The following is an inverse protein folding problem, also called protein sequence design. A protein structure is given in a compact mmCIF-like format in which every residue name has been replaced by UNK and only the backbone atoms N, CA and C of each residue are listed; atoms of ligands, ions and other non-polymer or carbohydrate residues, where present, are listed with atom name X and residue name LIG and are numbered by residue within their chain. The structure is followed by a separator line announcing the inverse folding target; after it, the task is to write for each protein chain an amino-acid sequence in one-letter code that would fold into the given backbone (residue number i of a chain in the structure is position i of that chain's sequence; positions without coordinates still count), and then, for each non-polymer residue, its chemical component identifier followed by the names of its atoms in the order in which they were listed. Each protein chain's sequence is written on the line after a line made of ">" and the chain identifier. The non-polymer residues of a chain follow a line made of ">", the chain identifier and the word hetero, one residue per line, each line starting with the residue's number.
data_IF_751204519454
#
_entry.id   IF_751204519454
#
_cell.length_a   1.000
_cell.length_b   1.000
_cell.length_c   1.000
_cell.angle_alpha   90.00
_cell.angle_beta   90.00
_cell.angle_gamma   90.00
#
_symmetry.space_group_name_H-M   'P 1'
#
loop_
_entity.id
_entity.type
_entity.pdbx_description
1 polymer ?
#
# COMPACT_ATOMS: atom_id res chain seq x y z
N UNK A 1 -7.97 -50.63 71.97
CA UNK A 1 -8.35 -49.81 71.82
C UNK A 1 -7.87 -48.62 70.40
N UNK A 2 -8.76 -48.80 69.64
CA UNK A 2 -8.30 -48.42 68.31
C UNK A 2 -8.75 -47.01 67.91
N UNK A 3 -7.95 -46.62 67.07
CA UNK A 3 -7.46 -45.68 66.74
C UNK A 3 -8.42 -45.65 65.09
N UNK A 4 -9.15 -44.61 64.40
CA UNK A 4 -10.47 -44.39 63.41
C UNK A 4 -8.94 -43.44 61.91
N UNK A 5 -8.65 -43.71 61.22
CA UNK A 5 -7.57 -42.94 60.36
C UNK A 5 -8.78 -42.16 59.27
N UNK A 6 -8.55 -40.94 59.94
CA UNK A 6 -9.47 -40.10 58.40
C UNK A 6 -8.92 -39.49 57.54
N UNK A 7 -9.02 -40.58 56.08
CA UNK A 7 -8.25 -39.56 55.22
C UNK A 7 -8.78 -38.57 54.46
N UNK A 8 -8.51 -37.48 54.28
CA UNK A 8 -9.11 -36.39 53.83
C UNK A 8 -8.67 -36.51 52.16
N UNK A 9 -9.35 -37.04 51.74
CA UNK A 9 -9.49 -36.47 49.56
C UNK A 9 -9.41 -34.89 49.40
N UNK A 10 -8.75 -34.72 49.21
CA UNK A 10 -8.86 -32.56 48.94
C UNK A 10 -8.90 -33.10 46.86
N UNK A 11 -10.43 -32.89 46.57
CA UNK A 11 -10.46 -33.07 45.44
C UNK A 11 -9.84 -31.68 44.98
N UNK A 12 -8.96 -31.25 44.29
CA UNK A 12 -8.35 -30.26 43.47
C UNK A 12 -9.27 -30.09 42.11
N UNK A 13 -10.99 -29.54 41.96
CA UNK A 13 -11.53 -29.29 41.00
C UNK A 13 -10.30 -28.43 40.38
N UNK A 14 -9.75 -28.38 39.00
CA UNK A 14 -9.52 -28.20 37.94
C UNK A 14 -10.39 -27.50 37.27
N UNK A 15 -10.71 -26.15 37.12
CA UNK A 15 -11.16 -25.40 36.60
C UNK A 15 -10.69 -25.32 34.97
N UNK A 16 -10.56 -26.48 34.11
CA UNK A 16 -10.01 -26.09 32.38
C UNK A 16 -10.66 -25.12 32.18
N UNK A 17 -10.26 -23.67 32.57
CA UNK A 17 -10.32 -22.37 31.24
C UNK A 17 -10.00 -23.18 29.60
N UNK A 18 -11.55 -23.58 29.59
CA UNK A 18 -11.84 -23.88 27.50
C UNK A 18 -11.81 -22.42 26.99
N UNK A 19 -10.17 -21.67 26.98
CA UNK A 19 -10.28 -21.24 25.79
C UNK A 19 -10.32 -21.49 24.53
N UNK A 20 -11.63 -21.08 23.83
CA UNK A 20 -12.56 -21.80 22.72
C UNK A 20 -11.44 -20.69 22.07
N UNK A 21 -10.34 -20.44 21.98
CA UNK A 21 -9.54 -19.78 20.27
C UNK A 21 -10.28 -20.66 19.28
N UNK A 22 -11.65 -19.60 19.10
CA UNK A 22 -12.18 -19.02 18.15
C UNK A 22 -11.17 -19.57 16.68
N UNK A 23 -11.23 -20.43 16.26
CA UNK A 23 -10.53 -21.15 14.80
C UNK A 23 -11.20 -20.29 13.76
N UNK A 24 -11.29 -19.17 13.36
CA UNK A 24 -11.56 -18.66 11.90
C UNK A 24 -11.22 -20.21 11.28
N UNK A 25 -12.50 -20.64 11.02
CA UNK A 25 -12.13 -21.60 9.44
C UNK A 25 -12.14 -20.98 8.60
N UNK A 26 -10.79 -20.43 7.94
CA UNK A 26 -11.08 -19.92 6.81
C UNK A 26 -10.71 -21.01 5.73
N UNK A 27 -11.52 -21.13 4.53
CA UNK A 27 -11.67 -21.74 4.11
C UNK A 27 -11.05 -22.09 2.97
N UNK A 28 -9.92 -22.91 3.61
CA UNK A 28 -9.09 -22.80 2.50
C UNK A 28 -9.25 -23.38 0.62
N UNK A 29 -9.12 -23.17 0.05
CA UNK A 29 -9.65 -23.78 -1.51
C UNK A 29 -9.08 -25.10 -1.17
N UNK A 30 -9.87 -25.94 -1.63
CA UNK A 30 -9.64 -27.74 -1.79
C UNK A 30 -8.79 -27.68 -3.26
N UNK A 31 -8.26 -28.71 -3.49
CA UNK A 31 -7.18 -28.75 -3.99
C UNK A 31 -7.56 -29.19 -5.62
N UNK A 32 -8.58 -28.73 -5.74
CA UNK A 32 -9.28 -28.81 -7.03
C UNK A 32 -9.32 -27.58 -8.02
N UNK A 33 -9.12 -26.63 -7.55
CA UNK A 33 -8.71 -24.89 -8.36
C UNK A 33 -7.54 -24.68 -8.66
N UNK A 34 -6.82 -25.24 -9.98
CA UNK A 34 -5.83 -24.99 -11.00
C UNK A 34 -5.54 -23.40 -11.30
N UNK A 35 -6.19 -22.38 -10.74
CA UNK A 35 -6.94 -21.14 -11.12
C UNK A 35 -7.59 -20.05 -10.55
N UNK A 36 -6.87 -20.05 -9.05
CA UNK A 36 -6.90 -19.04 -7.88
C UNK A 36 -6.49 -17.75 -8.55
N UNK A 37 -7.47 -16.62 -9.34
CA UNK A 37 -7.14 -15.52 -10.14
C UNK A 37 -6.89 -14.34 -8.81
N UNK A 38 -7.40 -14.62 -7.54
CA UNK A 38 -7.48 -13.42 -6.55
C UNK A 38 -6.99 -14.02 -5.25
N UNK A 39 -7.22 -13.31 -4.50
CA UNK A 39 -6.88 -13.52 -2.80
C UNK A 39 -7.94 -13.10 -2.17
N UNK A 40 -8.83 -14.10 -1.20
CA UNK A 40 -9.27 -13.53 -0.72
C UNK A 40 -9.31 -14.56 0.94
N UNK A 41 -9.34 -13.33 2.30
CA UNK A 41 -9.43 -13.57 3.41
C UNK A 41 -10.73 -13.32 3.93
N UNK A 42 -11.35 -14.00 4.26
CA UNK A 42 -12.93 -13.76 5.07
C UNK A 42 -12.28 -13.44 6.81
N UNK A 43 -13.14 -12.30 7.15
CA UNK A 43 -13.29 -12.01 8.12
C UNK A 43 -14.55 -11.66 9.32
N UNK A 44 -14.45 -11.04 10.01
CA UNK A 44 -15.50 -10.88 10.78
C UNK A 44 -17.09 -10.15 9.95
N UNK A 45 -18.30 -10.89 10.06
CA UNK A 45 -18.95 -10.80 9.24
C UNK A 45 -19.70 -9.33 8.99
N UNK A 46 -19.37 -8.97 10.37
CA UNK A 46 -19.65 -7.12 10.27
C UNK A 46 -18.59 -6.67 9.95
N UNK A 47 -17.50 -6.48 10.06
CA UNK A 47 -15.98 -5.83 9.30
C UNK A 47 -16.42 -5.50 7.51
N UNK A 48 -15.73 -4.08 8.10
CA UNK A 48 -15.44 -3.64 6.23
C UNK A 48 -14.74 -4.48 5.42
N UNK A 49 -15.42 -4.87 4.11
CA UNK A 49 -14.94 -5.63 2.61
C UNK A 49 -13.55 -4.54 1.97
N UNK A 50 -12.53 -4.80 2.40
CA UNK A 50 -11.18 -3.85 1.20
C UNK A 50 -10.75 -5.03 0.36
N UNK A 51 -10.90 -4.14 -0.89
CA UNK A 51 -10.22 -4.68 -1.77
C UNK A 51 -8.85 -3.81 -2.32
N UNK A 52 -7.94 -4.69 -2.65
CA UNK A 52 -6.40 -4.25 -2.51
C UNK A 52 -6.43 -4.44 -3.96
N UNK A 53 -5.49 -3.52 -4.10
CA UNK A 53 -5.65 -3.85 -6.40
C UNK A 53 -3.82 -3.61 -6.53
N UNK A 54 -3.17 -4.70 -6.95
CA UNK A 54 -1.72 -4.33 -7.16
C UNK A 54 -1.28 -4.74 -8.72
N UNK A 55 -0.91 -4.09 -8.62
CA UNK A 55 0.02 -3.97 -10.22
C UNK A 55 0.68 -3.19 -10.98
N UNK A 56 2.11 -3.28 -9.48
CA UNK A 56 3.14 -1.94 -9.75
C UNK A 56 4.46 -3.03 -10.30
N UNK A 57 5.18 -2.72 -11.63
CA UNK A 57 6.15 -3.55 -11.84
C UNK A 57 7.46 -3.03 -11.43
N UNK A 58 7.31 -2.49 -10.23
CA UNK A 58 8.66 -1.48 -9.93
C UNK A 58 8.94 -2.23 -8.17
N UNK A 59 7.75 -1.97 -7.26
CA UNK A 59 8.04 -1.74 -5.98
C UNK A 59 6.85 -3.04 -4.93
N UNK A 60 6.97 -3.74 -5.87
CA UNK A 60 6.80 -5.26 -5.05
C UNK A 60 5.31 -5.40 -4.73
N UNK A 61 4.45 -4.47 -5.44
CA UNK A 61 3.15 -4.66 -5.18
C UNK A 61 2.25 -6.07 -4.47
N UNK A 62 2.98 -6.95 -5.02
CA UNK A 62 2.15 -8.39 -4.85
C UNK A 62 2.61 -8.72 -3.73
N UNK A 63 4.18 -8.02 -3.24
CA UNK A 63 4.17 -8.71 -1.88
C UNK A 63 3.63 -7.78 -0.50
N UNK A 64 3.58 -6.89 -0.64
CA UNK A 64 3.70 -5.08 -0.07
C UNK A 64 1.88 -5.40 0.51
N UNK A 65 0.84 -5.70 -0.43
CA UNK A 65 -0.56 -5.48 -0.72
C UNK A 65 -0.87 -7.00 -0.12
N UNK A 66 -0.47 -7.97 -0.56
CA UNK A 66 -0.34 -9.24 0.20
C UNK A 66 -0.39 -8.73 1.73
N UNK A 67 0.86 -8.62 2.20
CA UNK A 67 1.48 -8.22 3.47
C UNK A 67 0.36 -7.73 4.33
N UNK A 68 0.03 -6.45 3.56
CA UNK A 68 -1.12 -5.52 4.41
C UNK A 68 -2.68 -6.01 4.11
N UNK A 69 -2.60 -6.53 4.05
CA UNK A 69 -4.00 -7.51 3.56
C UNK A 69 -4.20 -8.62 4.80
N UNK A 70 -3.54 -9.26 4.86
CA UNK A 70 -2.95 -10.55 5.88
C UNK A 70 -2.97 -9.65 7.36
N UNK A 71 -2.23 -8.62 7.63
CA UNK A 71 -2.65 -7.71 8.42
C UNK A 71 -4.01 -7.20 9.20
N UNK A 72 -4.82 -6.16 7.68
CA UNK A 72 -5.75 -6.46 8.08
C UNK A 72 -6.75 -6.76 8.79
N UNK A 73 -6.77 -8.13 7.62
CA UNK A 73 -7.14 -9.70 8.08
C UNK A 73 -7.52 -9.74 9.78
N UNK A 74 -5.83 -10.49 9.93
CA UNK A 74 -6.06 -11.18 11.00
C UNK A 74 -5.59 -10.01 12.51
N UNK A 75 -5.49 -9.04 12.18
CA UNK A 75 -5.14 -8.51 13.47
C UNK A 75 -6.38 -7.51 13.73
N UNK A 76 -7.40 -7.24 12.69
CA UNK A 76 -7.79 -6.28 12.66
C UNK A 76 -9.59 -6.41 12.31
N UNK A 77 -9.81 -8.17 11.33
CA UNK A 77 -11.08 -9.24 11.77
C UNK A 77 -11.72 -8.12 10.09
N UNK A 78 -10.55 -7.29 9.37
CA UNK A 78 -11.72 -6.68 8.22
C UNK A 78 -11.78 -8.24 6.94
N UNK A 79 -12.32 -8.39 6.07
CA UNK A 79 -12.40 -8.92 4.74
C UNK A 79 -11.77 -8.53 3.63
N UNK A 80 -10.62 -9.54 3.48
CA UNK A 80 -9.81 -8.69 2.31
C UNK A 80 -10.43 -9.45 1.01
N UNK A 81 -9.90 -8.80 0.14
CA UNK A 81 -9.75 -9.61 -1.21
C UNK A 81 -8.50 -8.84 -1.66
N UNK A 82 -7.49 -9.17 -2.38
CA UNK A 82 -6.04 -8.50 -3.49
C UNK A 82 -6.32 -9.41 -4.95
N UNK A 83 -6.38 -8.28 -5.89
CA UNK A 83 -5.94 -8.21 -6.95
C UNK A 83 -4.82 -8.22 -7.80
N UNK A 84 -4.48 -9.00 -9.06
CA UNK A 84 -3.35 -8.96 -9.25
C UNK A 84 -3.46 -8.52 -10.78
N UNK A 85 -1.78 -8.05 -11.14
CA UNK A 85 -1.91 -8.15 -12.81
C UNK A 85 -1.55 -9.32 -13.11
N UNK A 86 -2.21 -9.85 -14.08
CA UNK A 86 -1.95 -11.03 -14.19
C UNK A 86 -1.89 -11.46 -16.33
N UNK A 87 -0.71 -12.05 -16.82
CA UNK A 87 -1.36 -12.21 -18.26
C UNK A 87 -2.54 -13.25 -18.52
N UNK A 88 -3.65 -12.97 -19.41
CA UNK A 88 -4.68 -13.58 -19.50
C UNK A 88 -4.30 -14.96 -20.23
N UNK A 89 -3.47 -15.17 -21.06
CA UNK A 89 -2.96 -16.57 -21.40
C UNK A 89 -1.93 -17.70 -20.04
N UNK A 90 -1.81 -17.17 -18.97
CA UNK A 90 -1.56 -17.75 -17.64
C UNK A 90 -1.75 -17.38 -16.44
N UNK A 91 -3.57 -17.59 -16.56
CA UNK A 91 -4.07 -17.09 -15.18
C UNK A 91 -3.61 -17.50 -13.86
N UNK A 92 -3.86 -16.87 -12.68
CA UNK A 92 -3.32 -17.32 -11.82
C UNK A 92 -2.03 -17.17 -11.64
N UNK A 93 -1.11 -16.83 -12.59
CA UNK A 93 0.15 -16.66 -12.38
C UNK A 93 0.24 -14.60 -12.22
N UNK A 94 1.12 -14.37 -11.35
CA UNK A 94 1.43 -12.45 -11.49
C UNK A 94 2.26 -12.49 -12.16
N UNK A 95 1.88 -11.43 -12.83
CA UNK A 95 2.90 -10.63 -14.31
C UNK A 95 2.89 -9.38 -13.80
N UNK A 96 3.53 -8.68 -13.11
CA UNK A 96 3.46 -6.82 -13.23
C UNK A 96 3.53 -6.55 -14.31
N UNK A 97 4.55 -6.43 -15.16
CA UNK A 97 4.74 -6.40 -16.21
C UNK A 97 3.41 -6.19 -17.54
N UNK A 98 2.41 -7.07 -17.18
CA UNK A 98 1.28 -7.20 -18.02
C UNK A 98 0.09 -6.14 -17.86
N UNK A 99 0.32 -5.29 -18.43
CA UNK A 99 -0.37 -3.43 -18.13
C UNK A 99 -2.04 -3.53 -18.34
N UNK A 100 -2.45 -4.54 -18.70
CA UNK A 100 -3.90 -4.54 -19.38
C UNK A 100 -4.90 -5.54 -18.68
N UNK A 101 -5.09 -6.24 -17.80
CA UNK A 101 -5.38 -7.05 -16.94
C UNK A 101 -5.14 -7.32 -15.46
N UNK A 102 -6.29 -7.26 -14.70
CA UNK A 102 -6.28 -7.02 -13.52
C UNK A 102 -7.85 -8.25 -13.08
N UNK A 103 -7.69 -9.19 -13.28
CA UNK A 103 -8.99 -9.92 -13.26
C UNK A 103 -9.65 -9.61 -11.73
N UNK A 104 -10.61 -9.69 -11.43
CA UNK A 104 -11.81 -9.50 -10.15
C UNK A 104 -12.27 -8.80 -9.85
N UNK A 105 -11.78 -7.29 -10.59
CA UNK A 105 -12.64 -5.88 -10.00
C UNK A 105 -14.10 -6.23 -9.69
N UNK A 106 -14.81 -6.69 -10.09
CA UNK A 106 -16.07 -6.62 -9.67
C UNK A 106 -16.04 -6.67 -8.63
N UNK A 107 -15.16 -7.24 -7.50
CA UNK A 107 -15.14 -6.96 -6.00
C UNK A 107 -15.34 -5.45 -5.60
N UNK A 108 -14.96 -4.61 -6.35
CA UNK A 108 -15.25 -3.13 -5.65
C UNK A 108 -17.03 -3.24 -6.03
N UNK A 109 -17.95 -3.35 -6.27
CA UNK A 109 -19.15 -3.24 -5.96
C UNK A 109 -19.36 -3.31 -4.53
N UNK A 110 -18.95 -4.10 -4.09
CA UNK A 110 -19.45 -4.20 -2.20
C UNK A 110 -17.94 -3.75 -1.51
N UNK A 111 -17.04 -3.24 -2.25
CA UNK A 111 -16.16 -3.07 -1.36
C UNK A 111 -16.39 -1.62 -1.14
N UNK A 112 -15.87 -1.41 0.43
CA UNK A 112 -16.28 -0.43 1.40
C UNK A 112 -15.04 0.51 1.45
N UNK A 113 -14.05 -0.51 0.98
CA UNK A 113 -12.46 0.97 0.85
C UNK A 113 -11.44 0.42 -0.32
N UNK A 114 -11.57 1.07 -1.47
CA UNK A 114 -10.18 0.60 -2.33
C UNK A 114 -8.85 0.75 -1.78
N UNK A 115 -7.51 0.07 -2.08
CA UNK A 115 -6.24 0.33 -1.42
C UNK A 115 -6.02 0.08 -2.79
N UNK A 116 -5.17 0.66 -3.65
CA UNK A 116 -4.80 0.75 -4.84
C UNK A 116 -2.82 1.32 -4.80
N UNK A 117 -2.48 0.19 -4.93
CA UNK A 117 -0.92 0.14 -5.38
C UNK A 117 -0.39 -0.27 -6.81
N UNK A 118 -0.93 0.58 -7.91
CA UNK A 118 -0.72 0.42 -9.19
C UNK A 118 0.44 1.68 -9.90
N UNK A 119 0.83 0.74 -11.34
CA UNK A 119 1.65 2.00 -11.99
C UNK A 119 1.08 1.45 -13.75
N UNK A 120 0.49 2.70 -14.66
CA UNK A 120 0.79 3.07 -15.99
C UNK A 120 0.18 1.90 -15.94
N UNK A 121 -1.23 1.53 -15.57
CA UNK A 121 -2.14 0.38 -16.48
C UNK A 121 -3.46 1.42 -17.29
N UNK A 122 -3.24 0.48 -18.50
CA UNK A 122 -4.01 0.93 -19.40
C UNK A 122 -5.16 -0.70 -19.39
N UNK A 123 -6.11 -0.66 -18.63
CA UNK A 123 -7.07 -1.49 -18.66
C UNK A 123 -8.22 -1.43 -19.51
N UNK A 124 -8.41 -2.33 -19.89
CA UNK A 124 -9.70 -2.42 -20.70
C UNK A 124 -11.06 -1.69 -20.00
N UNK A 125 -12.11 -1.57 -20.72
CA UNK A 125 -13.01 -0.69 -20.25
C UNK A 125 -14.11 -1.29 -19.73
N UNK A 126 -14.05 -2.84 -19.80
CA UNK A 126 -15.01 -3.32 -18.95
C UNK A 126 -14.00 -3.72 -17.90
N UNK A 127 -13.18 -3.42 -17.21
CA UNK A 127 -12.57 -3.21 -15.76
C UNK A 127 -12.31 -2.21 -15.52
N UNK A 128 -12.28 -1.32 -16.28
CA UNK A 128 -12.06 0.32 -15.90
C UNK A 128 -13.45 0.79 -15.37
N UNK A 129 -14.53 0.20 -15.51
CA UNK A 129 -15.78 0.52 -15.32
C UNK A 129 -16.12 0.07 -13.66
N UNK A 130 -15.44 -0.49 -13.51
CA UNK A 130 -15.48 -0.66 -11.82
C UNK A 130 -15.01 0.06 -10.79
N UNK A 131 -13.72 0.73 -11.65
CA UNK A 131 -13.00 1.43 -10.47
C UNK A 131 -13.70 3.06 -10.58
N UNK A 132 -14.39 3.15 -12.02
CA UNK A 132 -15.01 4.02 -12.19
C UNK A 132 -16.76 4.40 -11.68
N UNK A 133 -17.40 3.53 -11.61
CA UNK A 133 -18.28 2.92 -10.47
C UNK A 133 -18.34 3.23 -9.46
N UNK A 134 -16.96 2.08 -8.97
CA UNK A 134 -16.67 2.66 -7.42
C UNK A 134 -16.48 4.30 -6.73
N UNK A 135 -15.68 4.39 -8.22
CA UNK A 135 -15.82 6.44 -7.81
C UNK A 135 -16.67 7.46 -7.48
N UNK A 136 -17.57 7.12 -8.32
CA UNK A 136 -18.71 7.68 -8.79
C UNK A 136 -19.71 7.49 -7.55
N UNK A 137 -19.53 6.23 -6.51
CA UNK A 137 -20.07 6.09 -5.11
C UNK A 137 -19.67 6.75 -4.30
N UNK A 138 -18.29 7.42 -4.51
CA UNK A 138 -17.80 8.06 -3.05
C UNK A 138 -16.84 7.43 -2.68
N UNK A 139 -17.05 6.06 -2.68
CA UNK A 139 -16.47 5.24 -1.42
C UNK A 139 -15.06 5.76 -1.80
N UNK A 140 -13.88 5.37 -0.25
CA UNK A 140 -13.16 5.96 0.07
C UNK A 140 -11.79 5.14 -0.27
N UNK A 141 -10.98 6.04 -0.29
CA UNK A 141 -9.59 5.32 -1.44
C UNK A 141 -8.20 5.79 -0.68
N UNK A 142 -7.59 4.54 -0.64
CA UNK A 142 -5.79 4.84 0.18
C UNK A 142 -5.33 4.40 -1.31
N UNK A 143 -4.58 5.65 -1.67
CA UNK A 143 -3.61 5.46 -2.85
C UNK A 143 -1.87 5.19 -2.00
N UNK A 144 -1.19 4.20 -2.08
CA UNK A 144 0.16 4.21 -2.01
C UNK A 144 0.91 4.16 -3.32
N UNK A 145 2.03 4.63 -3.07
CA UNK A 145 4.06 4.85 -3.86
C UNK A 145 3.15 5.24 -5.30
N UNK A 146 2.81 4.50 -6.37
CA UNK A 146 2.71 4.58 -7.61
C UNK A 146 1.24 4.72 -7.96
N UNK A 147 0.65 4.74 -6.81
CA UNK A 147 -1.11 5.10 -7.20
C UNK A 147 -0.84 6.34 -7.53
N UNK A 148 -0.23 7.21 -7.68
CA UNK A 148 -0.23 8.74 -8.28
C UNK A 148 0.31 8.91 -9.56
N UNK A 149 0.28 7.99 -10.33
CA UNK A 149 0.48 7.63 -11.59
C UNK A 149 -0.12 6.18 -12.42
N UNK A 150 -1.29 5.59 -11.62
CA UNK A 150 -1.75 4.65 -11.62
C UNK A 150 -2.17 4.05 -13.17
N UNK A 151 -2.50 4.89 -13.69
CA UNK A 151 -3.22 4.77 -15.64
C UNK A 151 -2.32 5.47 -16.11
N UNK A 152 -1.85 4.84 -17.41
CA UNK A 152 -1.93 5.37 -18.95
C UNK A 152 -2.21 4.99 -19.88
N UNK A 153 -2.99 5.61 -20.71
CA UNK A 153 -3.43 4.79 -22.03
C UNK A 153 -2.91 5.97 -23.35
N UNK A 154 -2.16 6.69 -23.32
CA UNK A 154 -1.13 7.29 -24.35
C UNK A 154 -0.70 6.11 -25.40
N UNK A 155 -0.06 4.70 -25.05
CA UNK A 155 0.86 3.89 -25.21
C UNK A 155 -0.02 2.65 -25.47
N UNK A 156 -0.10 2.90 -26.31
CA UNK A 156 -1.09 1.50 -26.66
C UNK A 156 -1.79 1.08 -27.56
N UNK A 157 -2.59 -0.53 -27.54
CA UNK A 157 -3.48 -0.52 -28.81
C UNK A 157 -4.89 -0.36 -28.27
N UNK A 158 -4.77 -0.15 -27.43
CA UNK A 158 -6.08 0.04 -26.46
C UNK A 158 -6.84 1.23 -26.51
N UNK A 159 -7.38 1.59 -27.22
CA UNK A 159 -8.32 3.05 -27.08
C UNK A 159 -9.61 2.68 -26.49
N UNK A 160 -9.24 3.76 -25.09
CA UNK A 160 -10.56 3.63 -23.85
C UNK A 160 -11.18 4.67 -23.85
N UNK A 161 -12.56 4.10 -23.36
CA UNK A 161 -13.26 5.90 -23.05
C UNK A 161 -12.61 6.49 -21.69
N UNK A 162 -11.83 5.83 -20.79
CA UNK A 162 -11.42 6.14 -19.64
C UNK A 162 -9.79 6.85 -19.89
N UNK A 163 -9.73 7.10 -20.64
CA UNK A 163 -8.37 7.60 -21.58
C UNK A 163 -7.89 8.82 -20.16
N UNK A 164 -8.91 9.27 -19.99
CA UNK A 164 -9.15 10.66 -19.07
C UNK A 164 -8.73 10.28 -17.30
N UNK A 165 -8.26 8.80 -17.23
CA UNK A 165 -7.44 8.47 -15.95
C UNK A 165 -6.38 8.53 -16.19
N UNK A 166 -5.98 8.54 -17.19
CA UNK A 166 -4.27 8.70 -17.23
C UNK A 166 -3.31 9.75 -16.68
N UNK A 167 -2.36 9.44 -16.55
CA UNK A 167 -1.60 10.06 -15.68
C UNK A 167 -0.83 11.71 -16.28
N UNK A 168 -0.45 11.24 -18.20
CA UNK A 168 -0.36 11.80 -18.73
C UNK A 168 -1.65 12.57 -19.95
N UNK A 169 -2.93 12.57 -19.54
CA UNK A 169 -3.91 13.11 -19.67
C UNK A 169 -3.63 14.98 -20.15
N UNK A 170 -3.96 15.25 -20.93
CA UNK A 170 -3.71 17.03 -20.76
C UNK A 170 -4.51 17.72 -21.17
N UNK A 171 -5.80 17.20 -21.71
CA UNK A 171 -6.98 18.06 -22.22
C UNK A 171 -7.58 18.83 -21.12
N UNK A 172 -7.90 20.15 -21.10
CA UNK A 172 -7.79 21.51 -20.37
C UNK A 172 -9.83 20.82 -19.39
N UNK A 173 -9.59 20.10 -18.90
CA UNK A 173 -11.14 19.95 -18.16
C UNK A 173 -10.42 19.37 -16.67
N UNK A 174 -11.53 19.09 -15.90
CA UNK A 174 -11.17 18.16 -14.46
C UNK A 174 -10.27 17.21 -14.46
N UNK A 175 -9.98 16.31 -15.13
CA UNK A 175 -9.34 15.80 -15.62
C UNK A 175 -7.62 15.72 -16.06
N UNK A 176 -7.56 16.87 -15.83
CA UNK A 176 -5.95 17.08 -16.62
C UNK A 176 -5.07 16.88 -15.43
N UNK A 177 -4.39 15.57 -16.22
CA UNK A 177 -3.39 15.55 -14.78
C UNK A 177 -3.89 13.42 -14.15
N UNK A 178 -4.85 13.01 -14.81
CA UNK A 178 -5.32 12.18 -14.92
C UNK A 178 -6.11 11.81 -13.38
N UNK A 179 -6.23 10.27 -12.54
CA UNK A 179 -6.29 9.55 -11.99
C UNK A 179 -5.23 10.36 -10.55
N UNK A 180 -4.35 10.30 -10.41
CA UNK A 180 -3.02 11.07 -9.67
C UNK A 180 -3.84 12.65 -9.52
N UNK A 181 -3.68 13.37 -10.03
CA UNK A 181 -3.95 14.81 -10.06
C UNK A 181 -5.54 15.12 -9.53
N UNK A 182 -6.50 14.57 -9.93
CA UNK A 182 -8.14 14.88 -9.66
C UNK A 182 -8.61 13.85 -8.19
N UNK A 183 -7.93 12.43 -8.52
CA UNK A 183 -8.60 11.27 -7.17
C UNK A 183 -7.42 11.53 -5.92
N UNK A 184 -6.60 11.88 -5.76
CA UNK A 184 -5.37 11.38 -5.14
C UNK A 184 -4.44 13.11 -4.62
N UNK A 185 -4.60 13.76 -5.27
CA UNK A 185 -4.21 15.31 -4.92
C UNK A 185 -2.80 15.43 -5.75
N UNK A 186 -1.94 14.67 -6.20
CA UNK A 186 -1.19 15.39 -7.26
C UNK A 186 -0.53 13.70 -8.04
N UNK A 187 -0.19 14.05 -8.98
CA UNK A 187 0.36 12.98 -10.04
C UNK A 187 1.85 12.72 -9.77
N UNK A 188 2.32 11.57 -10.24
CA UNK A 188 3.71 11.42 -10.04
C UNK A 188 4.61 12.79 -10.82
N UNK A 189 5.70 13.39 -11.12
CA UNK A 189 6.08 14.14 -11.05
C UNK A 189 7.43 14.04 -11.75
N UNK A 190 8.54 13.52 -10.94
CA UNK A 190 9.86 12.95 -11.03
C UNK A 190 10.51 12.28 -9.45
N UNK A 191 11.43 11.11 -8.96
CA UNK A 191 12.13 11.42 -8.13
C UNK A 191 12.53 12.81 -7.13
N UNK A 192 12.27 12.81 -6.22
CA UNK A 192 13.05 14.21 -5.52
C UNK A 192 14.24 13.62 -4.70
N UNK A 193 14.72 12.45 -4.01
CA UNK A 193 15.14 12.11 -3.70
C UNK A 193 16.10 11.15 -4.73
N UNK A 194 17.21 10.49 -4.64
CA UNK A 194 17.91 9.90 -5.35
C UNK A 194 17.22 7.99 -4.82
N UNK A 195 16.80 7.73 -6.35
CA UNK A 195 16.13 6.55 -6.46
C UNK A 195 17.53 5.11 -6.44
N UNK A 196 17.18 4.45 -5.05
CA UNK A 196 18.20 3.20 -4.90
C UNK A 196 19.34 3.58 -3.83
N UNK A 197 19.13 4.91 -3.90
CA UNK A 197 20.37 5.74 -3.20
C UNK A 197 19.97 6.38 -1.82
N UNK A 198 19.14 6.79 -1.57
CA UNK A 198 18.34 7.76 -0.38
C UNK A 198 17.31 7.14 -0.15
N UNK A 199 16.84 7.23 1.25
CA UNK A 199 15.92 6.76 1.89
C UNK A 199 15.22 7.94 2.05
N UNK A 200 13.58 7.50 3.06
CA UNK A 200 12.56 8.38 3.15
C UNK A 200 12.49 8.32 4.85
N UNK A 201 12.80 9.08 5.81
CA UNK A 201 12.37 9.09 7.08
C UNK A 201 11.34 10.37 7.25
N UNK A 202 10.17 9.35 7.77
CA UNK A 202 8.77 10.41 7.91
C UNK A 202 8.66 11.39 9.34
N UNK A 203 8.51 12.69 8.94
CA UNK A 203 8.12 13.59 9.88
C UNK A 203 6.87 14.00 10.16
N UNK A 204 6.59 13.90 11.18
CA UNK A 204 4.72 14.23 11.75
C UNK A 204 4.97 15.70 12.27
N UNK A 205 4.68 16.72 11.00
CA UNK A 205 4.47 18.02 11.16
C UNK A 205 3.45 18.69 12.80
N UNK A 206 3.94 19.59 13.65
CA UNK A 206 3.76 19.67 14.25
C UNK A 206 2.00 19.44 14.49
N UNK A 207 1.46 20.28 13.49
CA UNK A 207 0.30 20.63 13.11
C UNK A 207 -0.80 19.57 12.90
N UNK A 208 0.00 18.39 13.00
CA UNK A 208 -0.64 16.86 12.21
C UNK A 208 -0.70 16.00 13.33
N UNK A 209 0.20 15.86 14.17
CA UNK A 209 0.37 15.03 15.58
C UNK A 209 -0.77 14.56 16.31
N UNK A 210 -1.99 15.21 16.36
CA UNK A 210 -2.99 14.92 16.82
C UNK A 210 -3.87 14.15 15.54
N UNK A 211 -3.75 14.12 14.79
CA UNK A 211 -4.25 13.23 13.02
C UNK A 211 -4.32 11.46 13.70
N UNK A 212 -5.34 10.80 13.48
CA UNK A 212 -6.05 9.74 14.04
C UNK A 212 -5.04 8.80 13.63
N UNK A 213 -4.83 9.22 12.08
CA UNK A 213 -3.27 8.45 11.38
C UNK A 213 -2.11 8.16 11.99
N UNK A 214 -1.90 9.06 13.06
CA UNK A 214 -0.46 9.11 13.44
C UNK A 214 -1.01 7.93 15.10
N UNK A 215 -2.10 7.58 15.10
CA UNK A 215 -2.06 7.07 16.61
C UNK A 215 -1.30 5.77 17.10
N UNK A 216 -0.12 5.80 18.13
CA UNK A 216 0.35 4.95 18.88
C UNK A 216 1.61 4.75 17.91
N UNK A 217 2.05 5.89 17.02
CA UNK A 217 3.45 5.74 16.11
C UNK A 217 4.11 7.04 16.31
N UNK A 218 5.29 6.80 17.01
CA UNK A 218 6.66 7.57 17.49
C UNK A 218 7.55 8.02 16.24
N UNK A 219 8.26 9.14 16.51
CA UNK A 219 8.70 9.90 16.07
C UNK A 219 10.25 8.64 15.26
N UNK A 220 10.66 8.79 14.19
CA UNK A 220 11.58 8.08 13.81
C UNK A 220 10.86 6.85 13.46
N UNK A 221 9.30 5.80 13.24
CA UNK A 221 9.43 4.99 13.39
C UNK A 221 8.78 4.32 11.82
N UNK A 222 8.55 5.86 11.46
CA UNK A 222 7.96 5.98 9.60
C UNK A 222 9.14 5.89 9.02
N UNK A 223 9.83 4.96 8.46
CA UNK A 223 10.75 5.07 7.30
C UNK A 223 10.78 3.90 5.81
N UNK A 224 11.02 4.19 4.54
CA UNK A 224 10.94 3.18 4.09
C UNK A 224 12.21 3.53 3.11
N UNK A 225 12.85 2.30 2.46
CA UNK A 225 14.03 2.44 1.32
C UNK A 225 14.08 3.60 0.20
N UNK A 226 12.65 3.56 0.00
CA UNK A 226 12.01 4.13 -0.73
C UNK A 226 12.70 5.58 -1.07
N UNK A 227 13.18 6.09 -1.97
CA UNK A 227 13.08 7.62 -2.46
C UNK A 227 11.99 8.00 -2.14
N UNK A 228 11.96 9.60 -1.85
CA UNK A 228 11.13 10.75 -1.43
C UNK A 228 10.53 11.28 -3.46
N UNK A 229 9.26 11.57 -3.31
CA UNK A 229 8.20 11.63 -4.70
C UNK A 229 8.62 13.35 -4.91
N UNK A 230 8.82 14.36 -5.78
CA UNK A 230 8.49 15.14 -5.84
C UNK A 230 7.28 15.82 -6.12
N UNK A 231 6.40 16.71 -5.65
CA UNK A 231 5.08 16.95 -4.66
C UNK A 231 5.63 18.73 -5.57
N UNK A 232 4.37 19.04 -6.28
CA UNK A 232 4.68 20.84 -6.00
C UNK A 232 4.18 21.30 -5.28
N UNK A 233 4.54 22.37 -4.62
CA UNK A 233 3.90 23.10 -3.40
C UNK A 233 3.68 25.07 -3.94
N UNK A 234 2.88 25.39 -3.50
CA UNK A 234 1.55 24.12 -2.22
C UNK A 234 0.90 23.41 -3.08
N UNK A 235 0.78 22.25 -2.15
CA UNK A 235 -0.29 21.44 -2.88
C UNK A 235 -1.69 21.86 -3.56
N UNK A 236 -2.05 21.35 -4.33
CA UNK A 236 -3.29 21.99 -4.90
C UNK A 236 -4.76 21.96 -4.18
N UNK A 237 -6.03 22.52 -4.35
CA UNK A 237 -7.22 22.74 -3.89
C UNK A 237 -7.21 22.21 -2.12
N UNK A 238 -7.84 20.94 -1.31
CA UNK A 238 -8.36 20.64 -0.45
C UNK A 238 -7.04 19.67 -0.28
N UNK A 239 -6.00 19.20 -0.60
CA UNK A 239 -5.34 18.69 -0.14
C UNK A 239 -4.14 19.26 1.18
N UNK A 240 -4.89 18.16 2.04
CA UNK A 240 -3.31 18.66 3.28
C UNK A 240 -2.17 17.95 3.84
N UNK A 241 -1.48 18.13 3.77
CA UNK A 241 -0.19 17.49 4.22
C UNK A 241 -0.37 17.24 5.08
N UNK A 242 -0.31 15.36 5.78
CA UNK A 242 -0.06 15.06 6.97
C UNK A 242 1.37 14.84 8.06
N UNK A 243 2.04 14.33 6.41
CA UNK A 243 3.63 13.51 7.15
C UNK A 243 4.72 14.31 5.77
N UNK A 244 5.21 14.57 6.34
CA UNK A 244 6.62 15.23 5.37
C UNK A 244 7.94 14.19 5.36
N UNK A 245 8.47 14.14 4.16
CA UNK A 245 9.51 13.01 3.72
C UNK A 245 10.89 13.59 4.06
N UNK A 246 11.78 13.31 4.83
CA UNK A 246 12.87 13.57 4.76
C UNK A 246 14.10 12.44 4.12
N UNK A 247 14.67 13.35 3.19
CA UNK A 247 15.71 12.29 2.60
C UNK A 247 16.58 12.35 3.29
N UNK A 248 17.14 11.03 3.51
CA UNK A 248 18.64 10.16 4.34
C UNK A 248 19.21 9.98 3.43
N UNK A 249 20.68 10.37 3.55
CA UNK A 249 21.56 9.94 2.46
C UNK A 249 22.18 8.41 3.20
N UNK A 250 22.44 7.71 2.71
CA UNK A 250 23.20 6.39 3.35
C UNK A 250 24.46 6.62 3.67
N UNK A 251 24.95 6.15 5.15
CA UNK A 251 26.19 6.72 5.76
C UNK A 251 27.03 5.46 5.49
N UNK A 252 26.45 4.36 4.97
CA UNK A 252 27.47 3.13 4.35
C UNK A 252 27.71 2.70 3.01
N UNK A 253 28.53 1.79 2.44
CA UNK A 253 28.72 1.65 0.99
C UNK A 253 27.40 1.46 0.75
N UNK A 254 27.07 1.66 -1.02
CA UNK A 254 26.29 1.29 -1.42
C UNK A 254 26.29 -0.53 -1.62
N UNK A 255 25.41 -1.72 -1.18
CA UNK A 255 25.75 -2.72 -1.37
C UNK A 255 24.24 -3.04 -1.86
N UNK A 256 24.35 -3.48 -3.34
CA UNK A 256 23.15 -4.38 -4.40
C UNK A 256 23.15 -5.70 -3.68
N UNK A 257 23.42 -6.49 -2.76
CA UNK A 257 22.92 -7.66 -2.12
C UNK A 257 21.90 -7.45 -0.44
N UNK A 258 22.38 -6.53 -0.30
CA UNK A 258 21.52 -5.71 1.01
C UNK A 258 19.76 -5.71 0.18
N UNK A 259 18.84 -5.73 1.04
CA UNK A 259 17.41 -6.09 0.81
C UNK A 259 17.51 -4.15 0.89
N UNK A 260 17.90 -3.36 1.67
CA UNK A 260 17.72 -1.75 1.56
C UNK A 260 18.93 -1.03 0.55
N UNK A 261 19.63 -1.75 -0.08
CA UNK A 261 20.95 -1.20 -0.72
C UNK A 261 21.76 -0.74 -0.09
N UNK A 262 21.96 -1.23 1.72
CA UNK A 262 22.84 -0.40 2.19
C UNK A 262 22.39 0.36 3.34
N UNK A 263 20.96 1.00 2.86
CA UNK A 263 20.44 2.47 3.32
C UNK A 263 19.85 1.15 5.03
N UNK A 264 19.51 2.61 6.14
CA UNK A 264 19.39 2.25 7.31
C UNK A 264 17.99 3.76 7.80
N UNK A 265 17.54 2.92 8.59
CA UNK A 265 16.42 3.77 9.65
C UNK A 265 17.42 5.06 10.48
N UNK A 266 18.55 4.54 10.58
CA UNK A 266 19.68 5.52 11.51
C UNK A 266 20.52 6.55 10.50
N UNK A 267 20.15 6.18 9.24
CA UNK A 267 21.05 6.85 8.28
C UNK A 267 20.57 8.82 8.67
N UNK A 268 21.65 9.45 8.13
CA UNK A 268 22.01 10.84 8.33
C UNK A 268 21.45 11.46 7.11
N UNK A 269 20.78 13.32 7.40
CA UNK A 269 20.29 13.59 6.45
C UNK A 269 21.59 14.47 5.32
N UNK A 270 22.61 14.33 6.32
CA UNK A 270 24.05 14.73 5.20
C UNK A 270 24.14 13.99 3.67
N UNK A 271 24.15 15.11 3.30
CA UNK A 271 24.42 14.50 1.66
C UNK A 271 23.04 14.61 0.85
N UNK A 272 22.04 15.21 1.79
CA UNK A 272 20.45 15.39 1.25
C UNK A 272 20.72 16.89 0.10
N UNK A 273 21.99 17.17 0.23
CA UNK A 273 22.49 18.54 -0.51
C UNK A 273 22.95 18.07 -1.96
N UNK A 274 21.93 18.25 -2.64
CA UNK A 274 22.89 17.85 -4.25
C UNK A 274 22.84 19.01 -5.46
N UNK A 275 23.80 18.52 -6.26
CA UNK A 275 24.56 19.82 -7.22
C UNK A 275 23.36 19.34 -8.68
N UNK A 276 22.54 20.22 -9.14
CA UNK A 276 21.86 20.29 -10.37
C UNK A 276 22.06 21.77 -11.15
N UNK A 277 22.31 21.17 -12.42
CA UNK A 277 21.70 22.42 -12.95
C UNK A 277 20.60 22.97 -13.66
N UNK A 278 20.04 24.60 -12.91
CA UNK A 278 19.57 24.98 -13.43
C UNK A 278 18.90 25.16 -14.82
N UNK A 279 18.20 26.14 -15.19
CA UNK A 279 17.51 26.52 -16.20
C UNK A 279 18.26 27.23 -17.59
N UNK A 280 19.51 28.02 -16.69
CA UNK A 280 20.75 28.88 -17.10
C UNK A 280 21.68 27.82 -17.36
N UNK A 281 21.70 26.42 -16.64
CA UNK A 281 22.96 25.78 -17.08
C UNK A 281 24.05 25.89 -16.11
N UNK A 282 24.02 26.74 -14.78
CA UNK A 282 24.37 27.02 -13.92
C UNK A 282 24.41 25.80 -12.93
N UNK A 283 25.67 25.23 -12.37
CA UNK A 283 24.91 24.75 -10.90
C UNK A 283 24.54 24.84 -9.88
N UNK A 284 23.76 24.56 -9.41
CA UNK A 284 23.20 24.84 -7.74
C UNK A 284 22.96 23.68 -6.53
N UNK A 285 23.76 24.50 -5.72
CA UNK A 285 23.02 23.46 -4.53
C UNK A 285 22.04 23.54 -4.04
N UNK A 286 21.17 22.38 -3.80
CA UNK A 286 19.68 22.04 -3.95
C UNK A 286 19.70 21.01 -2.56
N UNK A 287 19.15 21.85 -1.23
CA UNK A 287 18.87 20.66 -0.33
C UNK A 287 17.89 20.44 -0.77
N UNK A 288 17.62 18.98 -0.46
CA UNK A 288 16.59 18.31 -0.59
C UNK A 288 15.38 18.63 0.68
N UNK A 289 16.01 18.82 1.70
CA UNK A 289 14.59 18.70 3.00
C UNK A 289 14.58 20.55 3.09
N UNK A 290 14.41 21.28 1.77
CA UNK A 290 14.18 22.36 1.88
C UNK A 290 14.06 23.62 1.17
N UNK A 291 12.49 23.00 0.47
CA UNK A 291 11.57 22.49 1.64
C UNK A 291 10.84 21.01 1.64
N UNK A 292 11.12 20.51 2.97
CA UNK A 292 10.70 18.58 2.82
C UNK A 292 9.09 18.46 1.63
N UNK A 293 9.05 17.45 0.95
CA UNK A 293 8.03 17.24 0.42
C UNK A 293 7.17 16.59 1.50
N UNK A 294 5.39 16.84 1.25
CA UNK A 294 4.66 15.70 1.72
C UNK A 294 4.64 14.37 0.77
N UNK A 295 4.80 13.43 2.16
CA UNK A 295 4.66 11.98 1.51
C UNK A 295 3.44 11.46 2.14
N UNK A 296 2.29 11.89 2.73
CA UNK A 296 1.30 11.77 2.89
C UNK A 296 0.22 12.43 3.11
N UNK A 297 -0.78 12.59 2.94
CA UNK A 297 -2.09 13.29 2.89
C UNK A 297 -3.43 13.10 2.48
N UNK A 298 -3.98 13.64 3.36
CA UNK A 298 -5.80 13.66 2.57
C UNK A 298 -5.67 14.42 2.10
N UNK A 299 -7.64 14.05 1.58
CA UNK A 299 -8.10 15.27 0.19
C UNK A 299 -9.71 14.47 0.46
N UNK A 300 -10.66 15.52 -0.34
CA UNK A 300 -12.09 15.00 -0.97
C UNK A 300 -11.67 14.68 -2.34
N UNK A 301 -12.58 13.96 -2.61
CA UNK A 301 -11.99 13.75 -4.17
C UNK A 301 -14.12 13.56 -5.11
N UNK A 302 -14.29 14.11 -5.75
CA UNK A 302 -15.62 13.95 -6.54
C UNK A 302 -15.58 14.12 -8.30
N UNK A 303 -15.89 13.03 -8.60
CA UNK A 303 -15.62 13.05 -10.12
C UNK A 303 -16.84 13.27 -11.19
N UNK A 304 -17.65 13.49 -12.25
CA UNK A 304 -18.41 13.84 -12.91
C UNK A 304 -19.54 13.12 -12.79
N UNK A 305 -20.95 13.40 -12.08
CA UNK A 305 -21.53 12.42 -11.51
C UNK A 305 -21.76 11.73 -10.59
N UNK A 306 -20.74 11.90 -9.76
CA UNK A 306 -20.15 11.05 -8.78
C UNK A 306 -20.75 11.42 -7.22
N UNK A 307 -20.80 10.93 -6.03
CA UNK A 307 -20.75 11.55 -4.44
C UNK A 307 -19.24 11.94 -4.45
N UNK A 308 -19.33 12.77 -3.20
CA UNK A 308 -17.73 13.42 -2.72
C UNK A 308 -17.41 11.77 -1.64
N UNK A 309 -15.94 11.31 -2.05
CA UNK A 309 -15.27 10.31 -1.31
C UNK A 309 -13.95 10.94 -0.53
N UNK A 310 -13.14 10.18 0.57
CA UNK A 310 -11.95 11.00 0.67
C UNK A 310 -11.16 9.68 0.63
N UNK A 311 -9.70 10.49 0.63
CA UNK A 311 -8.49 10.04 0.20
C UNK A 311 -7.22 10.23 1.49
N UNK A 312 -7.19 9.11 1.35
CA UNK A 312 -5.42 9.15 1.75
C UNK A 312 -4.52 8.76 1.15
N UNK A 313 -3.48 9.21 0.34
CA UNK A 313 -3.02 9.30 -0.41
C UNK A 313 -1.37 8.94 0.57
N UNK A 314 -0.40 8.55 -0.30
CA UNK A 314 0.81 8.16 0.65
C UNK A 314 1.78 8.03 -0.86
N UNK A 315 2.97 8.82 -0.86
CA UNK A 315 4.77 7.88 -2.19
C UNK A 315 5.29 7.06 -1.08
N UNK A 316 5.03 6.46 0.19
CA UNK A 316 5.66 5.18 0.35
C UNK A 316 4.80 3.83 0.42
N UNK A 317 5.22 2.46 0.37
CA UNK A 317 4.23 1.44 0.21
C UNK A 317 4.97 0.41 -0.61
N UNK A 318 6.23 0.85 -0.68
CA UNK A 318 6.92 -0.13 -1.21
C UNK A 318 6.83 -1.48 -0.86
N UNK A 319 6.92 -2.95 -1.15
CA UNK A 319 7.31 -3.77 0.33
C UNK A 319 8.44 -3.88 1.25
N UNK A 320 9.09 -3.02 0.16
CA UNK A 320 10.61 -3.15 1.59
C UNK A 320 10.35 -1.70 2.75
N UNK A 321 9.26 -1.08 2.42
CA UNK A 321 9.08 -0.03 3.16
C UNK A 321 7.77 -0.95 4.34
N UNK A 322 7.02 -1.61 4.09
CA UNK A 322 6.35 -2.47 4.95
C UNK A 322 7.10 -3.00 5.97
N UNK A 323 8.26 -3.14 6.13
CA UNK A 323 9.47 -3.70 6.81
C UNK A 323 9.46 -2.77 8.38
N UNK A 324 9.48 -1.73 8.29
CA UNK A 324 9.05 -0.83 9.22
C UNK A 324 7.58 -0.54 10.13
N UNK A 325 7.79 -0.62 11.08
CA UNK A 325 6.22 -1.16 11.79
C UNK A 325 5.63 0.33 12.20
N UNK A 326 6.15 1.38 11.96
CA UNK A 326 5.48 3.02 11.91
C UNK A 326 5.04 2.76 10.26
N UNK A 327 5.21 2.67 9.52
CA UNK A 327 4.65 2.70 7.97
C UNK A 327 3.47 1.61 8.00
N UNK A 328 3.87 0.43 8.72
CA UNK A 328 2.38 -0.13 8.79
C UNK A 328 1.21 0.10 9.43
N UNK A 329 2.07 0.68 10.58
CA UNK A 329 0.60 1.16 11.41
C UNK A 329 -0.20 2.45 10.95
N UNK A 330 0.97 3.40 10.19
CA UNK A 330 0.11 4.21 9.53
C UNK A 330 -1.00 3.91 8.37
N UNK A 331 -0.70 3.24 7.49
CA UNK A 331 -1.26 2.41 6.39
C UNK A 331 -2.67 1.85 7.40
N UNK A 332 -2.45 1.28 8.38
CA UNK A 332 -3.80 0.40 9.01
C UNK A 332 -4.44 1.30 9.54
N UNK A 333 -3.91 2.47 10.51
CA UNK A 333 -4.62 3.55 10.97
C UNK A 333 -5.22 4.07 9.81
N UNK A 334 -4.68 4.69 8.32
CA UNK A 334 -4.89 5.20 7.25
C UNK A 334 -6.44 4.36 6.91
N UNK A 335 -6.36 2.96 6.68
CA UNK A 335 -7.12 2.38 6.64
C UNK A 335 -8.90 2.52 7.45
N UNK A 336 -8.63 2.71 8.83
CA UNK A 336 -9.59 2.93 9.69
C UNK A 336 -10.40 4.19 9.55
N UNK A 337 -8.98 4.84 9.50
CA UNK A 337 -9.39 6.46 9.00
C UNK A 337 -10.53 6.65 7.76
N UNK A 338 -9.68 6.04 6.75
CA UNK A 338 -10.92 6.37 4.97
C UNK A 338 -12.20 5.52 5.61
N UNK A 339 -12.20 4.41 6.42
CA UNK A 339 -13.54 3.56 6.46
C UNK A 339 -14.31 4.42 7.66
N UNK A 340 -13.63 5.61 7.96
CA UNK A 340 -14.85 6.63 9.38
C UNK A 340 -15.01 5.32 10.58
N UNK A 341 -13.60 4.63 10.68
CA UNK A 341 -13.95 3.97 12.14
C UNK A 341 -13.23 4.65 13.02
N UNK A 342 -13.33 4.32 14.13
CA UNK A 342 -12.10 4.90 15.47
C UNK A 342 -11.23 3.86 15.38
N UNK A 343 -9.91 4.89 15.14
CA UNK A 343 -8.66 3.99 15.33
C UNK A 343 -8.13 3.77 16.57
N UNK A 344 -7.93 2.75 16.54
CA UNK A 344 -7.01 2.24 17.89
C UNK A 344 -6.20 3.20 18.34
N UNK A 345 -5.60 3.05 19.68
CA UNK A 345 -4.24 3.88 20.32
C UNK A 345 -3.36 3.60 19.76
N UNK A 346 -3.22 1.98 19.64
CA UNK A 346 -2.11 1.52 19.03
C UNK A 346 -2.50 0.37 18.48
N UNK A 347 -2.75 0.19 16.50
CA UNK A 347 -3.01 -0.59 15.97
C UNK A 347 -1.79 -1.84 16.14
N UNK A 348 -2.49 -2.87 15.91
CA UNK A 348 -1.68 -4.34 15.92
C UNK A 348 -1.22 -4.56 14.46
N UNK A 349 0.29 -4.19 14.39
CA UNK A 349 0.52 -4.62 12.61
C UNK A 349 1.97 -5.18 12.94
N UNK A 350 1.96 -6.38 13.53
CA UNK A 350 2.72 -7.42 13.45
C UNK A 350 2.79 -8.21 12.33
N UNK A 351 3.57 -8.26 11.65
CA UNK A 351 4.43 -9.05 10.49
C UNK A 351 3.32 -10.57 10.45
N UNK A 352 2.31 -10.88 9.44
CA UNK A 352 1.76 -12.50 9.11
C UNK A 352 2.48 -12.92 8.61
N UNK A 353 2.95 -14.56 9.44
CA UNK A 353 3.90 -15.41 8.57
C UNK A 353 5.56 -14.94 8.56
N UNK A 354 6.29 -15.81 7.57
CA UNK A 354 7.36 -14.88 7.13
C UNK A 354 7.50 -14.12 6.02
N UNK A 355 7.85 -13.08 6.73
CA UNK A 355 7.60 -11.97 5.46
C UNK A 355 9.06 -11.34 5.09
N UNK A 356 9.43 -11.64 4.02
CA UNK A 356 10.82 -11.55 3.53
C UNK A 356 10.70 -10.96 2.05
N UNK A 357 10.44 -9.53 2.22
CA UNK A 357 10.18 -8.59 0.91
C UNK A 357 11.23 -8.56 -0.16
N UNK A 358 11.24 -9.11 -1.28
CA UNK A 358 12.08 -8.37 -2.38
C UNK A 358 12.53 -7.27 -2.19
N UNK A 359 14.04 -7.01 -2.82
CA UNK A 359 14.08 -6.00 -3.45
C UNK A 359 13.18 -4.85 -4.58
N UNK A 360 13.26 -3.88 -4.34
CA UNK A 360 12.20 -3.28 -5.25
C UNK A 360 13.03 -2.94 -6.43
N UNK A 361 12.73 -2.55 -7.95
CA UNK A 361 13.23 -2.20 -8.76
C UNK A 361 12.48 -3.22 -10.50
N UNK A 362 13.03 -2.59 -11.31
CA UNK A 362 12.44 -3.37 -12.76
C UNK A 362 12.95 -4.63 -12.76
N UNK A 363 12.09 -5.67 -13.29
CA UNK A 363 12.62 -6.70 -14.00
C UNK A 363 12.03 -7.05 -15.17
N UNK A 364 12.67 -7.58 -16.27
CA UNK A 364 12.28 -8.15 -17.34
C UNK A 364 11.25 -9.36 -17.57
N UNK A 365 10.21 -9.93 -18.46
CA UNK A 365 9.54 -10.59 -18.73
C UNK A 365 9.99 -11.90 -18.70
N UNK A 366 11.53 -12.12 -18.61
CA UNK A 366 12.28 -13.58 -18.52
C UNK A 366 12.08 -13.65 -17.33
N UNK A 367 12.74 -12.53 -16.41
CA UNK A 367 12.47 -12.88 -14.76
C UNK A 367 11.11 -13.66 -14.40
N UNK A 368 9.84 -12.92 -14.83
CA UNK A 368 8.55 -13.21 -14.09
C UNK A 368 8.24 -14.05 -14.65
N UNK A 369 8.42 -14.64 -15.67
CA UNK A 369 7.97 -16.01 -16.84
C UNK A 369 8.87 -17.25 -15.62
N UNK A 370 10.53 -16.67 -15.55
CA UNK A 370 11.21 -18.22 -14.44
C UNK A 370 10.67 -18.19 -12.67
N UNK A 371 10.21 -16.55 -12.40
CA UNK A 371 9.62 -16.83 -11.16
C UNK A 371 8.08 -17.44 -10.95
N UNK A 372 7.72 -17.72 -12.04
CA UNK A 372 5.67 -18.25 -12.03
C UNK A 372 5.14 -17.86 -11.14
N UNK A 373 5.40 -16.88 -10.35
CA UNK A 373 5.07 -16.75 -8.70
C UNK A 373 3.29 -16.95 -8.58
N UNK A 374 2.87 -18.32 -8.18
CA UNK A 374 1.33 -18.12 -8.30
C UNK A 374 0.62 -17.55 -6.98
N UNK A 375 -0.16 -17.08 -7.26
CA UNK A 375 -1.17 -16.60 -6.54
C UNK A 375 -1.71 -17.11 -4.93
N UNK A 376 -1.72 -18.66 -5.03
CA UNK A 376 -1.81 -19.87 -4.41
C UNK A 376 -1.33 -19.53 -3.28
N UNK A 377 0.55 -19.76 -3.89
CA UNK A 377 1.25 -19.38 -3.26
C UNK A 377 1.45 -18.33 -1.92
N UNK A 378 0.39 -17.25 -2.12
CA UNK A 378 0.88 -16.18 -1.33
C UNK A 378 -0.30 -16.09 -0.53
N UNK A 379 -1.11 -17.36 -0.77
CA UNK A 379 -2.67 -17.35 0.58
C UNK A 379 -1.75 -17.51 1.65
N UNK A 380 -0.67 -18.52 2.23
CA UNK A 380 -0.31 -18.96 3.51
C UNK A 380 -0.07 -17.93 4.39
N UNK A 381 -1.17 -17.96 5.45
CA UNK A 381 -1.02 -17.11 6.82
C UNK A 381 0.02 -17.30 7.44
N UNK A 382 0.24 -18.84 8.04
CA UNK A 382 1.34 -19.40 8.58
C UNK A 382 2.60 -20.78 7.96
N UNK A 383 3.47 -20.21 7.73
CA UNK A 383 4.34 -21.56 7.23
C UNK A 383 4.01 -22.57 7.86
#
# INVERSE_FOLDING_TARGET
>A
MKWFKYLILALFLIHQLDIQGSQLMIGMPTEKDSTIKWLQWKGSPDKAKIVLISGDEEYRSEEALVQLAKILNVNHGFNCTVLFAQNPNYPGIVNPNYQNNIPGLVALADADLMIILTRFRALPDAQMRYIDDYLKSGKPILGMRTATHAFKFDTGPIKSSYAHYGNYYKEHDIWQGGFGKLILGEKWIAHHGAHGQQSTLGIVPKASRDHPVFKGIFPGEIWGSTDVYAIRLPMADDAVPLLLGQVTERDGPYDKSDLFFGMRPSDSELGAIVKRKNGRGDTVSIDLNAPMMPIAWIKNYQIPKGKEGRVFATTMGASTDLVAEGTRRMLVNAAYWCLGLKVPEKSKVDLIGNYQPSQYGFFDDAYWKDRALKISELYKLID
#
